data_IF_113325529034
#
_entry.id   IF_113325529034
#
_cell.length_a   1.000
_cell.length_b   1.000
_cell.length_c   1.000
_cell.angle_alpha   90.00
_cell.angle_beta   90.00
_cell.angle_gamma   90.00
#
_symmetry.space_group_name_H-M   'P 1'
#
loop_
_entity.id
_entity.type
_entity.pdbx_description
1 polymer ?
#
# COMPACT_ATOMS: atom_id res chain seq x y z
N UNK A 1 -7.82 33.33 -0.31
CA UNK A 1 -9.01 33.25 0.60
C UNK A 1 -8.17 32.21 1.40
N UNK A 2 -7.58 32.40 2.18
CA UNK A 2 -6.96 31.82 3.03
C UNK A 2 -7.85 30.64 3.59
N UNK A 3 -7.81 29.03 3.34
CA UNK A 3 -8.79 27.55 3.39
C UNK A 3 -8.32 28.00 5.20
N UNK A 4 -9.48 28.34 5.95
CA UNK A 4 -9.50 28.24 7.94
C UNK A 4 -8.94 26.48 7.79
N UNK A 5 -7.53 26.56 8.13
CA UNK A 5 -7.60 25.68 9.15
C UNK A 5 -7.94 25.25 10.32
N UNK A 6 -8.88 23.94 9.91
CA UNK A 6 -9.68 23.60 10.80
C UNK A 6 -9.05 22.91 12.07
N UNK A 7 -8.64 23.75 12.86
CA UNK A 7 -7.89 22.83 14.49
C UNK A 7 -8.70 21.55 14.81
N UNK A 8 -8.55 20.76 14.17
CA UNK A 8 -9.20 19.84 14.75
C UNK A 8 -8.06 19.21 16.12
N UNK A 9 -8.85 19.66 17.44
CA UNK A 9 -7.66 19.62 18.35
C UNK A 9 -7.36 18.17 19.13
N UNK A 10 -7.89 17.31 18.15
CA UNK A 10 -7.60 15.91 18.78
C UNK A 10 -7.77 14.51 17.70
N UNK A 11 -6.56 14.04 17.77
CA UNK A 11 -6.75 12.52 16.64
C UNK A 11 -7.91 11.97 17.56
N UNK A 12 -9.05 11.05 16.70
CA UNK A 12 -10.03 10.31 17.57
C UNK A 12 -9.13 9.17 17.72
N UNK A 13 -9.79 7.62 17.74
CA UNK A 13 -9.83 6.45 18.21
C UNK A 13 -9.78 5.94 16.74
N UNK A 14 -10.68 6.32 16.23
CA UNK A 14 -11.11 5.90 14.47
C UNK A 14 -10.28 6.32 13.68
N UNK A 15 -10.15 7.54 14.06
CA UNK A 15 -8.87 8.31 12.95
C UNK A 15 -7.65 7.27 12.69
N UNK A 16 -7.54 6.91 14.46
CA UNK A 16 -5.87 5.96 14.19
C UNK A 16 -6.00 4.40 13.73
N UNK A 17 -7.26 4.01 14.16
CA UNK A 17 -7.49 2.66 13.42
C UNK A 17 -7.78 2.77 12.01
N UNK A 18 -8.42 4.11 11.13
CA UNK A 18 -8.64 3.98 9.98
C UNK A 18 -7.06 4.40 9.42
N UNK A 19 -6.42 5.40 9.68
CA UNK A 19 -4.69 4.89 9.73
C UNK A 19 -4.26 3.92 9.63
N UNK A 20 -4.54 2.76 10.83
CA UNK A 20 -3.58 2.10 10.71
C UNK A 20 -3.87 0.75 9.70
N UNK A 21 -5.53 0.89 9.12
CA UNK A 21 -5.73 0.30 8.18
C UNK A 21 -5.08 0.77 6.79
N UNK A 22 -5.08 1.70 6.65
CA UNK A 22 -4.37 2.61 5.51
C UNK A 22 -3.30 2.09 5.15
N UNK A 23 -2.20 1.46 6.26
CA UNK A 23 -0.97 0.96 6.52
C UNK A 23 -0.87 -0.44 6.22
N UNK A 24 -1.72 -1.13 7.12
CA UNK A 24 -2.11 -2.79 6.94
C UNK A 24 -2.54 -3.32 5.13
N UNK A 25 -3.41 -2.38 4.99
CA UNK A 25 -4.06 -3.26 3.47
C UNK A 25 -3.14 -3.35 2.32
N UNK A 26 -2.29 -1.55 2.27
CA UNK A 26 -1.17 -2.31 1.26
C UNK A 26 0.09 -2.86 1.63
N UNK A 27 0.14 -3.54 2.59
CA UNK A 27 1.74 -3.53 2.97
C UNK A 27 1.02 -5.40 2.70
N UNK A 28 -0.04 -5.51 3.01
CA UNK A 28 -0.68 -7.25 2.64
C UNK A 28 -0.84 -7.43 1.38
N UNK A 29 -1.16 -6.09 0.43
CA UNK A 29 -1.22 -6.60 -1.27
C UNK A 29 0.29 -6.55 -1.67
N UNK A 30 1.66 -5.78 -0.99
CA UNK A 30 2.58 -6.22 -1.68
C UNK A 30 3.12 -7.16 -1.32
N UNK A 31 2.69 -7.45 0.05
CA UNK A 31 3.43 -9.07 0.10
C UNK A 31 3.13 -10.01 -0.88
N UNK A 32 1.43 -9.76 -1.06
CA UNK A 32 0.98 -10.55 -1.77
C UNK A 32 1.82 -10.71 -3.31
N UNK A 33 2.11 -9.72 -3.66
CA UNK A 33 2.15 -9.61 -5.08
C UNK A 33 3.75 -10.07 -5.29
N UNK A 34 4.28 -9.41 -4.29
CA UNK A 34 6.13 -9.93 -4.15
C UNK A 34 6.08 -11.95 -4.10
N UNK A 35 4.74 -12.52 -3.51
CA UNK A 35 4.63 -13.54 -3.02
C UNK A 35 4.44 -14.22 -4.38
N UNK A 36 3.40 -13.91 -5.01
CA UNK A 36 3.10 -13.99 -6.46
C UNK A 36 4.44 -14.61 -7.75
N UNK A 37 4.94 -12.80 -7.65
CA UNK A 37 5.96 -12.58 -8.40
C UNK A 37 7.25 -13.59 -8.12
N UNK A 38 7.46 -13.93 -6.52
CA UNK A 38 8.49 -14.96 -6.25
C UNK A 38 8.53 -16.41 -7.17
N UNK A 39 7.12 -16.72 -6.82
CA UNK A 39 7.05 -18.02 -7.45
C UNK A 39 6.37 -18.21 -8.72
N UNK A 40 6.14 -17.32 -9.54
CA UNK A 40 5.72 -17.14 -10.55
C UNK A 40 6.36 -17.98 -11.87
N UNK A 41 8.03 -18.17 -11.76
CA UNK A 41 8.79 -18.88 -12.64
C UNK A 41 8.54 -20.25 -12.75
N UNK A 42 8.49 -20.84 -11.46
CA UNK A 42 7.40 -22.31 -11.40
C UNK A 42 6.09 -22.53 -12.38
N UNK A 43 5.70 -21.59 -12.68
CA UNK A 43 5.11 -21.94 -13.95
C UNK A 43 5.10 -21.84 -15.37
N UNK A 44 6.68 -21.99 -15.55
CA UNK A 44 6.53 -21.87 -16.86
C UNK A 44 7.23 -23.10 -17.16
N UNK A 45 7.15 -23.65 -18.48
CA UNK A 45 7.58 -25.18 -19.02
C UNK A 45 9.22 -24.96 -18.96
N UNK A 46 10.28 -23.82 -19.07
CA UNK A 46 11.04 -23.62 -19.51
C UNK A 46 11.91 -22.58 -18.61
N UNK A 47 11.44 -22.53 -17.51
CA UNK A 47 11.21 -21.90 -16.04
C UNK A 47 12.80 -22.69 -15.51
N UNK A 48 13.29 -23.77 -15.89
CA UNK A 48 14.60 -24.78 -15.36
C UNK A 48 15.82 -24.18 -16.13
N UNK A 49 15.49 -22.99 -17.46
CA UNK A 49 16.84 -22.86 -18.29
C UNK A 49 17.80 -21.42 -16.71
N UNK A 50 17.06 -20.87 -16.48
CA UNK A 50 17.76 -20.10 -15.43
C UNK A 50 16.90 -18.66 -14.84
N UNK A 51 16.88 -18.59 -13.46
CA UNK A 51 17.86 -19.41 -12.59
C UNK A 51 17.15 -20.36 -11.93
N UNK A 52 17.81 -21.15 -11.30
CA UNK A 52 17.73 -22.76 -10.53
C UNK A 52 16.96 -22.82 -9.36
N UNK A 53 16.67 -21.59 -8.85
CA UNK A 53 16.22 -21.98 -7.50
C UNK A 53 14.32 -21.64 -7.52
N UNK A 54 13.40 -22.16 -6.51
CA UNK A 54 12.15 -22.28 -6.57
C UNK A 54 11.87 -21.00 -6.19
N UNK A 55 12.11 -20.16 -6.13
CA UNK A 55 12.17 -18.82 -5.64
C UNK A 55 13.14 -17.54 -6.16
N UNK A 56 12.79 -16.34 -6.56
CA UNK A 56 13.31 -15.34 -7.11
C UNK A 56 14.36 -14.72 -6.01
N UNK A 57 13.39 -14.68 -5.17
CA UNK A 57 13.83 -14.03 -3.86
C UNK A 57 14.88 -14.50 -2.92
N UNK A 58 16.40 -14.79 -2.69
CA UNK A 58 16.80 -15.67 -1.95
C UNK A 58 16.73 -15.14 -0.33
N UNK A 59 16.40 -14.03 -0.28
CA UNK A 59 16.18 -13.81 1.04
C UNK A 59 14.25 -13.37 1.04
N UNK A 60 13.96 -13.66 2.37
CA UNK A 60 12.31 -13.87 2.99
C UNK A 60 12.81 -12.29 3.39
N UNK A 61 13.77 -11.21 4.22
CA UNK A 61 13.63 -10.07 4.86
C UNK A 61 13.12 -8.52 3.32
N UNK A 62 13.22 -9.20 1.89
CA UNK A 62 12.37 -8.74 1.06
C UNK A 62 10.90 -8.28 0.70
N UNK A 63 9.88 -9.48 1.72
CA UNK A 63 8.95 -9.19 1.48
C UNK A 63 8.38 -8.46 2.67
N UNK A 64 9.21 -8.10 4.02
CA UNK A 64 9.12 -7.54 4.57
C UNK A 64 9.62 -5.92 4.20
N UNK A 65 10.81 -6.22 3.73
CA UNK A 65 11.12 -5.06 3.34
C UNK A 65 9.77 -3.81 2.34
N UNK A 66 9.84 -4.65 1.55
CA UNK A 66 8.87 -4.27 0.50
C UNK A 66 7.74 -4.09 0.85
N UNK A 67 7.10 -4.97 1.86
CA UNK A 67 5.87 -4.89 2.39
C UNK A 67 5.66 -3.50 3.22
N UNK A 68 6.67 -2.77 4.05
CA UNK A 68 6.79 -1.91 4.66
C UNK A 68 6.98 -0.78 3.96
N UNK A 69 7.63 -0.41 2.33
CA UNK A 69 7.91 0.29 1.42
C UNK A 69 6.24 0.85 1.09
N UNK A 70 6.20 -0.67 0.52
CA UNK A 70 4.12 -0.74 0.17
C UNK A 70 3.05 0.21 1.13
N UNK A 71 3.76 -0.02 2.18
CA UNK A 71 2.16 0.36 3.29
C UNK A 71 2.36 2.02 3.70
N UNK A 72 3.82 2.28 3.45
CA UNK A 72 4.33 4.30 3.18
C UNK A 72 3.40 4.46 2.50
N UNK A 73 4.41 3.75 0.93
CA UNK A 73 3.05 4.24 -0.28
C UNK A 73 1.88 4.84 -0.39
N UNK A 74 1.10 3.17 -0.23
CA UNK A 74 -0.17 3.13 -0.27
C UNK A 74 -0.92 4.24 0.85
N UNK A 75 -0.52 4.02 2.02
CA UNK A 75 -0.81 5.23 2.56
C UNK A 75 -1.05 6.56 2.73
N UNK A 76 -0.14 6.75 2.09
CA UNK A 76 -0.21 8.62 1.11
C UNK A 76 -0.87 8.44 -0.34
N UNK A 77 -1.01 6.99 -1.42
CA UNK A 77 -2.04 6.98 -1.89
C UNK A 77 -3.57 7.45 -1.96
N UNK A 78 -3.93 6.52 -0.83
CA UNK A 78 -5.36 6.36 -0.51
C UNK A 78 -5.32 7.52 0.30
N UNK A 79 -4.48 8.33 1.60
CA UNK A 79 -5.19 9.87 1.77
C UNK A 79 -5.37 10.45 0.86
N UNK A 80 -4.32 10.57 -0.78
CA UNK A 80 -4.57 11.54 -1.67
C UNK A 80 -5.84 11.47 -2.21
N UNK A 81 -6.36 10.37 -2.51
CA UNK A 81 -7.60 9.58 -3.43
C UNK A 81 -8.32 10.43 -2.22
N UNK A 82 -8.38 9.83 -0.89
CA UNK A 82 -10.04 10.47 -0.12
C UNK A 82 -9.65 11.85 0.02
N UNK A 83 -8.90 12.64 -0.36
CA UNK A 83 -8.17 13.95 -0.01
C UNK A 83 -9.23 14.73 -1.71
N UNK A 84 -8.74 14.17 -2.48
CA UNK A 84 -9.56 14.68 -3.86
C UNK A 84 -11.07 14.32 -4.13
N UNK A 85 -11.21 12.88 -4.11
CA UNK A 85 -12.81 12.85 -3.58
C UNK A 85 -13.92 13.86 -2.72
N UNK A 86 -12.92 14.17 -1.48
CA UNK A 86 -13.99 15.36 -0.15
C UNK A 86 -13.76 16.47 -0.97
N UNK A 87 -12.83 16.83 -1.96
CA UNK A 87 -12.92 18.20 -2.44
C UNK A 87 -14.12 18.33 -3.77
N UNK A 88 -13.99 17.23 -4.60
CA UNK A 88 -15.32 17.50 -5.23
C UNK A 88 -16.25 17.39 -5.03
N UNK A 89 -16.73 16.66 -4.12
CA UNK A 89 -18.08 16.82 -3.24
C UNK A 89 -17.98 18.05 -2.54
N UNK A 90 -17.31 18.62 -2.23
CA UNK A 90 -17.48 20.20 -1.81
C UNK A 90 -17.93 21.21 -2.85
N UNK A 91 -17.30 20.82 -4.19
CA UNK A 91 -17.53 21.70 -5.36
C UNK A 91 -18.92 21.20 -5.58
N UNK A 92 -19.51 20.11 -6.18
CA UNK A 92 -20.96 19.40 -6.61
C UNK A 92 -22.20 20.29 -5.60
N UNK A 93 -21.21 20.66 -4.06
CA UNK A 93 -22.78 20.89 -3.22
C UNK A 93 -22.89 22.83 -2.89
N UNK A 94 -21.96 23.27 -4.01
CA UNK A 94 -22.30 24.75 -4.00
C UNK A 94 -22.64 25.06 -4.99
#
# INVERSE_FOLDING_TARGET
>A
MFHKLRKKNKITKEEIIADLIFLIIPFLIVILFLFFFDIHWNFYSDGQLFPPEKYIFPDKSIYLTGGLIGAIIGFFIIKLFIFALKEDKLVINR
#
